data_IF_710272962987
#
_entry.id   IF_710272962987
#
_cell.length_a   1.000
_cell.length_b   1.000
_cell.length_c   1.000
_cell.angle_alpha   90.00
_cell.angle_beta   90.00
_cell.angle_gamma   90.00
#
_symmetry.space_group_name_H-M   'P 1'
#
loop_
_entity.id
_entity.type
_entity.pdbx_description
1 polymer ?
#
# COMPACT_ATOMS: atom_id res chain seq x y z
N UNK A 1 -16.11 -6.18 12.13
CA UNK A 1 -15.50 -6.53 11.62
C UNK A 1 -15.53 -8.20 11.32
N UNK A 2 -15.28 -8.51 12.68
CA UNK A 2 -16.01 -9.96 12.80
C UNK A 2 -17.58 -10.73 12.16
N UNK A 3 -18.36 -9.83 11.86
CA UNK A 3 -19.57 -9.88 12.11
C UNK A 3 -19.78 -9.77 10.29
N UNK A 4 -19.13 -8.83 9.66
CA UNK A 4 -18.51 -8.37 8.23
C UNK A 4 -17.97 -9.91 7.38
N UNK A 5 -17.74 -10.92 7.62
CA UNK A 5 -17.73 -12.54 7.55
C UNK A 5 -16.09 -12.13 7.68
N UNK A 6 -15.30 -13.62 7.35
CA UNK A 6 -13.85 -13.60 7.08
C UNK A 6 -13.17 -12.96 5.69
N UNK A 7 -12.31 -12.42 6.09
CA UNK A 7 -11.66 -11.68 5.13
C UNK A 7 -10.21 -12.46 4.71
N UNK A 8 -9.38 -12.77 3.45
CA UNK A 8 -8.49 -13.35 3.05
C UNK A 8 -7.95 -12.48 2.91
N UNK A 9 -7.85 -10.50 2.48
CA UNK A 9 -6.94 -9.57 2.18
C UNK A 9 -7.92 -8.51 3.21
N UNK A 10 -6.78 -7.77 3.86
CA UNK A 10 -6.77 -6.36 4.37
C UNK A 10 -5.84 -5.33 3.61
N UNK A 11 -6.79 -4.65 3.23
CA UNK A 11 -5.71 -3.56 2.53
C UNK A 11 -6.48 -1.67 2.96
N UNK A 12 -5.17 -0.84 3.55
CA UNK A 12 -5.15 0.21 4.13
C UNK A 12 -4.33 1.29 3.74
N UNK A 13 -4.40 2.56 3.51
CA UNK A 13 -3.83 3.36 3.47
C UNK A 13 -3.48 4.60 3.57
N UNK A 14 -2.80 5.33 3.78
CA UNK A 14 -2.76 7.11 3.91
C UNK A 14 -3.62 7.91 2.69
N UNK A 15 -4.20 8.91 2.98
CA UNK A 15 -5.38 9.61 2.20
C UNK A 15 -4.20 9.92 0.85
N UNK A 16 -4.64 10.61 -0.46
CA UNK A 16 -3.65 10.81 -1.32
C UNK A 16 -3.39 12.19 -1.02
N UNK A 17 -2.04 12.32 -1.42
CA UNK A 17 -1.51 14.08 -1.21
C UNK A 17 -2.63 15.08 -1.87
N UNK A 18 -2.61 15.85 -0.78
CA UNK A 18 -3.40 17.27 -1.32
C UNK A 18 -5.18 17.02 -0.75
N UNK A 19 -5.27 15.75 -0.32
CA UNK A 19 -6.17 15.91 0.18
C UNK A 19 -6.91 16.06 1.59
N UNK A 20 -7.26 17.17 2.10
CA UNK A 20 -7.02 17.45 3.54
C UNK A 20 -7.89 16.41 4.51
N UNK A 21 -6.70 15.99 5.74
CA UNK A 21 -6.62 15.12 6.44
C UNK A 21 -7.26 15.39 7.74
N UNK A 22 -8.35 15.37 8.08
CA UNK A 22 -9.08 15.36 9.47
C UNK A 22 -7.99 15.05 10.30
N UNK A 23 -6.74 14.38 10.66
CA UNK A 23 -6.50 13.32 11.56
C UNK A 23 -4.99 12.99 10.94
N UNK A 24 -4.05 12.93 12.28
CA UNK A 24 -2.70 12.75 11.59
C UNK A 24 -2.68 11.63 10.96
N UNK A 25 -1.18 11.53 9.77
CA UNK A 25 -0.99 10.60 8.95
C UNK A 25 -1.02 8.84 10.04
N UNK A 26 -0.20 9.15 11.25
CA UNK A 26 -0.03 7.84 12.12
C UNK A 26 -1.37 7.47 12.95
N UNK A 27 -2.56 8.05 12.56
CA UNK A 27 -3.86 7.77 12.68
C UNK A 27 -4.28 6.35 12.08
N UNK A 28 -3.92 6.95 11.06
CA UNK A 28 -4.50 5.80 9.65
C UNK A 28 -3.23 4.08 10.11
N UNK A 29 -2.67 4.48 10.18
CA UNK A 29 -1.65 3.25 10.85
C UNK A 29 -2.09 2.26 11.99
N UNK A 30 -2.39 2.92 13.11
CA UNK A 30 -3.15 2.27 13.98
C UNK A 30 -4.44 1.85 13.91
N UNK A 31 -5.53 2.30 12.99
CA UNK A 31 -6.79 1.91 12.96
C UNK A 31 -6.57 0.94 11.85
N UNK A 32 -5.39 0.70 10.68
CA UNK A 32 -5.33 -0.40 10.05
C UNK A 32 -4.68 -1.26 11.15
N UNK A 33 -4.03 -1.72 11.79
CA UNK A 33 -3.45 -2.58 13.13
C UNK A 33 -4.40 -3.12 13.67
N UNK A 34 -5.25 -2.04 14.03
CA UNK A 34 -6.22 -2.62 14.75
C UNK A 34 -7.27 -3.43 14.28
N UNK A 35 -7.75 -2.97 12.96
CA UNK A 35 -9.38 -3.74 11.88
C UNK A 35 -8.17 -5.11 11.45
N UNK A 36 -6.64 -5.15 11.07
CA UNK A 36 -6.09 -6.03 10.72
C UNK A 36 -5.99 -7.38 11.79
N UNK A 37 -6.12 -7.10 12.95
CA UNK A 37 -6.07 -7.89 14.36
C UNK A 37 -7.46 -8.21 14.40
N UNK A 38 -8.79 -7.28 13.94
CA UNK A 38 -9.89 -8.08 14.39
C UNK A 38 -10.35 -9.13 12.75
N UNK A 39 -9.81 -9.03 11.96
CA UNK A 39 -9.83 -9.65 10.15
C UNK A 39 -8.35 -10.94 10.57
N UNK A 40 -7.67 -11.33 10.82
CA UNK A 40 -7.07 -12.04 11.47
C UNK A 40 -7.83 -13.34 11.73
N UNK A 41 -7.34 -14.45 10.54
CA UNK A 41 -7.61 -15.87 10.58
C UNK A 41 -8.10 -16.70 12.36
N UNK A 42 -8.71 -17.52 12.82
CA UNK A 42 -8.57 -18.48 13.96
C UNK A 42 -6.92 -18.50 13.78
N UNK A 43 -6.28 -18.92 14.73
CA UNK A 43 -4.94 -19.86 14.98
C UNK A 43 -5.17 -21.40 14.21
N UNK A 44 -4.39 -21.68 13.48
CA UNK A 44 -4.56 -22.72 12.71
C UNK A 44 -5.38 -23.17 11.72
N UNK A 45 -6.25 -21.75 11.06
CA UNK A 45 -6.73 -21.85 9.78
C UNK A 45 -5.95 -21.93 8.67
N UNK A 46 -6.23 -23.08 7.99
CA UNK A 46 -5.15 -23.57 6.52
C UNK A 46 -5.47 -22.37 5.75
N UNK A 47 -6.92 -21.44 5.65
CA UNK A 47 -6.68 -20.32 4.79
C UNK A 47 -5.66 -19.16 4.47
N UNK A 48 -4.98 -18.91 3.31
CA UNK A 48 -3.98 -17.73 3.07
C UNK A 48 -4.85 -16.55 3.71
N UNK A 49 -4.21 -15.89 4.26
CA UNK A 49 -4.72 -14.54 4.74
C UNK A 49 -3.37 -13.44 4.75
N UNK A 50 -3.62 -12.28 3.42
CA UNK A 50 -2.75 -11.26 3.01
C UNK A 50 -3.40 -9.85 3.63
N UNK A 51 -2.29 -8.94 4.04
CA UNK A 51 -2.48 -7.43 4.39
C UNK A 51 -1.55 -6.49 3.47
N UNK A 52 -2.29 -5.59 3.11
CA UNK A 52 -1.15 -4.27 2.60
C UNK A 52 -1.62 -3.01 3.16
N UNK A 53 -0.29 -1.94 3.83
CA UNK A 53 -0.56 -1.07 3.78
C UNK A 53 0.09 0.16 3.38
N UNK A 54 0.03 1.21 2.74
CA UNK A 54 0.05 1.73 1.83
C UNK A 54 0.28 3.11 2.07
N UNK A 55 1.55 3.57 1.97
CA UNK A 55 1.85 4.80 2.59
C UNK A 55 1.96 6.06 1.40
N UNK A 56 1.36 6.96 1.20
CA UNK A 56 1.30 8.21 0.08
C UNK A 56 2.46 9.21 0.49
N UNK A 57 3.52 8.80 1.05
CA UNK A 57 4.22 9.58 1.43
C UNK A 57 3.86 10.86 2.70
N UNK A 58 3.29 10.45 3.14
CA UNK A 58 2.70 11.29 4.36
C UNK A 58 3.21 10.93 5.87
N UNK A 59 3.93 9.59 5.67
CA UNK A 59 4.48 9.26 7.16
C UNK A 59 5.91 9.98 7.57
N UNK A 60 6.48 10.54 8.94
CA UNK A 60 7.37 11.35 9.40
C UNK A 60 8.65 9.74 9.40
N UNK A 61 9.50 9.93 9.53
CA UNK A 61 10.60 8.84 10.02
C UNK A 61 10.36 8.30 10.77
N UNK A 62 9.66 9.17 12.33
CA UNK A 62 9.29 8.28 13.18
C UNK A 62 8.31 7.89 13.06
N UNK A 63 7.09 8.43 12.32
CA UNK A 63 5.91 7.54 12.34
C UNK A 63 6.23 5.78 11.45
N UNK A 64 7.26 6.34 10.25
CA UNK A 64 7.75 4.73 9.69
C UNK A 64 8.11 3.70 10.46
N UNK A 65 8.83 4.44 11.51
CA UNK A 65 9.69 3.14 12.42
C UNK A 65 8.81 2.69 13.17
N UNK A 66 7.73 3.60 13.88
CA UNK A 66 6.51 2.88 14.36
C UNK A 66 5.83 1.79 13.50
N UNK A 67 5.69 2.13 12.49
CA UNK A 67 4.38 1.72 11.54
C UNK A 67 5.63 0.26 11.42
N UNK A 68 6.82 -0.05 11.22
CA UNK A 68 7.57 -1.00 10.82
C UNK A 68 7.68 -2.18 12.06
N UNK A 69 7.57 -1.36 12.88
CA UNK A 69 7.78 -1.85 14.86
C UNK A 69 6.26 -2.81 14.47
N UNK A 70 4.92 -2.04 14.21
CA UNK A 70 3.82 -2.60 14.51
C UNK A 70 3.50 -3.91 13.56
N UNK A 71 4.29 -3.38 12.28
CA UNK A 71 3.64 -4.33 10.91
C UNK A 71 5.00 -5.22 11.05
N UNK A 72 5.96 -5.41 11.72
CA UNK A 72 7.01 -6.48 12.11
C UNK A 72 7.89 -6.70 10.66
N UNK A 73 7.71 -5.29 9.88
CA UNK A 73 9.08 -5.41 8.83
C UNK A 73 9.22 -3.78 8.13
N UNK A 74 10.04 -3.59 7.41
CA UNK A 74 10.73 -2.49 6.90
C UNK A 74 9.58 -2.22 5.32
N UNK A 75 9.54 -1.21 4.96
CA UNK A 75 8.55 -1.06 4.21
C UNK A 75 9.27 -1.07 2.70
N UNK A 76 8.81 -1.33 1.84
CA UNK A 76 9.12 -1.43 0.46
C UNK A 76 8.31 -0.30 -0.32
N UNK A 77 9.66 0.62 -0.91
CA UNK A 77 9.24 2.38 -1.71
C UNK A 77 9.11 1.67 -3.31
N UNK A 78 7.92 1.89 -3.30
CA UNK A 78 7.75 1.75 -5.12
C UNK A 78 7.88 3.30 -5.78
N UNK A 79 8.44 2.71 -7.02
CA UNK A 79 9.07 4.30 -7.14
C UNK A 79 7.66 4.15 -8.94
N UNK A 80 7.28 5.21 -9.48
CA UNK A 80 7.39 5.65 -10.71
C UNK A 80 8.16 6.53 -11.18
N UNK A 81 9.04 6.15 -12.24
CA UNK A 81 10.21 6.63 -12.96
C UNK A 81 10.15 6.55 -14.55
N UNK A 82 9.67 7.60 -14.57
CA UNK A 82 9.24 8.68 -16.29
C UNK A 82 10.71 8.57 -17.23
N UNK A 83 11.39 8.03 -17.69
CA UNK A 83 12.84 8.26 -18.08
C UNK A 83 13.98 8.30 -17.02
N UNK A 84 14.50 10.08 -16.43
CA UNK A 84 15.22 9.92 -14.90
C UNK A 84 14.28 10.65 -13.97
N UNK A 85 13.26 11.09 -14.17
CA UNK A 85 12.19 11.68 -13.28
C UNK A 85 11.16 10.94 -12.43
N UNK A 86 11.62 10.94 -11.01
CA UNK A 86 10.51 9.98 -10.31
C UNK A 86 9.19 10.92 -9.99
N UNK A 87 8.54 10.16 -10.83
CA UNK A 87 7.08 10.78 -11.02
C UNK A 87 5.97 10.44 -9.48
N UNK A 88 6.52 9.68 -8.91
CA UNK A 88 5.86 8.96 -7.80
C UNK A 88 6.29 8.42 -6.56
N UNK A 89 6.04 7.98 -5.73
CA UNK A 89 6.45 7.03 -5.03
C UNK A 89 5.44 6.71 -3.94
N UNK A 90 5.59 5.52 -3.61
CA UNK A 90 4.59 5.03 -2.14
C UNK A 90 5.58 4.22 -1.45
N UNK A 91 4.96 4.65 0.22
CA UNK A 91 5.74 3.11 0.59
C UNK A 91 4.84 1.87 1.32
N UNK A 92 5.27 0.69 0.71
CA UNK A 92 4.25 -0.41 1.23
C UNK A 92 4.53 -1.49 2.58
N UNK A 93 3.81 -1.86 3.36
CA UNK A 93 4.02 -2.46 4.35
C UNK A 93 3.05 -3.95 3.72
N UNK A 94 3.72 -5.32 3.42
CA UNK A 94 2.80 -6.13 3.11
C UNK A 94 3.00 -7.58 3.21
N UNK A 95 2.42 -8.49 3.74
CA UNK A 95 2.49 -9.90 3.77
C UNK A 95 2.87 -10.51 1.94
N UNK A 96 1.84 -9.84 1.01
CA UNK A 96 2.07 -10.48 -0.11
C UNK A 96 3.39 -10.65 -0.94
N UNK A 97 3.57 -12.39 -1.53
CA UNK A 97 4.88 -12.59 -1.77
C UNK A 97 5.23 -11.89 -3.28
N UNK A 98 6.69 -11.99 -3.20
CA UNK A 98 7.24 -11.01 -4.59
C UNK A 98 6.90 -9.47 -4.63
N UNK A 99 6.61 -8.94 -3.57
CA UNK A 99 6.29 -7.23 -3.39
C UNK A 99 7.68 -7.12 -3.10
N UNK A 100 8.70 -7.79 -2.02
CA UNK A 100 9.69 -7.97 -1.68
C UNK A 100 10.84 -7.33 -2.70
N UNK A 101 10.35 -8.25 -3.78
CA UNK A 101 11.34 -8.40 -4.80
C UNK A 101 11.57 -7.14 -5.82
N UNK A 102 10.68 -6.08 -5.63
CA UNK A 102 10.69 -5.22 -6.47
C UNK A 102 11.07 -3.55 -6.13
N UNK A 103 11.97 -3.93 -4.94
CA UNK A 103 12.89 -3.14 -4.36
C UNK A 103 13.51 -2.47 -5.68
N UNK A 104 13.31 -0.54 -5.90
CA UNK A 104 13.73 -0.02 -6.83
C UNK A 104 15.32 -0.02 -5.95
N UNK A 105 15.98 0.47 -6.76
CA UNK A 105 16.97 1.68 -6.13
C UNK A 105 16.51 2.54 -5.02
N UNK A 106 16.77 2.86 -4.51
CA UNK A 106 16.42 3.71 -3.18
C UNK A 106 16.62 5.01 -3.72
N UNK A 107 15.37 6.14 -3.89
CA UNK A 107 15.42 6.88 -4.53
C UNK A 107 15.98 7.77 -3.29
N UNK A 108 16.54 9.15 -2.61
CA UNK A 108 17.14 9.90 -1.48
C UNK A 108 15.70 10.24 -1.40
N UNK A 109 16.02 10.75 0.28
CA UNK A 109 14.71 11.14 0.58
C UNK A 109 14.40 12.47 -0.51
N UNK A 110 14.98 13.37 -0.15
CA UNK A 110 15.44 14.62 -1.49
C UNK A 110 14.39 14.32 -2.09
N UNK A 111 14.69 13.43 -3.14
CA UNK A 111 13.93 13.24 -4.44
C UNK A 111 12.55 12.49 -3.97
N UNK A 112 11.64 12.05 -3.06
CA UNK A 112 10.90 10.99 -2.60
C UNK A 112 9.92 12.56 -1.72
N UNK A 113 10.63 13.87 -1.70
CA UNK A 113 10.14 15.20 -1.36
C UNK A 113 9.69 15.98 -2.56
N UNK A 114 10.39 16.12 -3.59
CA UNK A 114 10.27 15.89 -4.89
C UNK A 114 9.31 15.76 -5.67
N UNK A 115 8.98 14.28 -5.40
CA UNK A 115 7.80 13.55 -5.79
C UNK A 115 6.50 14.00 -5.52
N UNK A 116 6.48 14.28 -3.56
CA UNK A 116 5.41 14.53 -3.11
C UNK A 116 5.06 16.06 -3.94
N UNK A 117 5.89 17.07 -3.84
CA UNK A 117 5.22 18.16 -4.29
C UNK A 117 5.04 18.64 -5.64
N UNK A 118 5.59 17.17 -6.77
CA UNK A 118 4.94 17.07 -7.91
C UNK A 118 3.24 16.30 -7.73
N UNK A 119 3.68 15.58 -7.35
CA UNK A 119 1.76 15.49 -6.78
C UNK A 119 0.72 16.28 -6.46
N UNK A 120 1.33 16.98 -5.82
CA UNK A 120 0.57 18.08 -5.33
C UNK A 120 0.17 19.30 -6.15
N UNK A 121 1.13 19.76 -6.76
CA UNK A 121 0.93 20.51 -8.13
C UNK A 121 -0.37 19.64 -9.23
N UNK A 122 -0.31 18.37 -9.62
CA UNK A 122 -1.29 17.97 -10.60
C UNK A 122 -2.29 17.02 -10.51
N UNK A 123 -3.53 17.45 -10.97
CA UNK A 123 -4.76 16.90 -11.28
C UNK A 123 -4.54 15.37 -11.18
N UNK A 124 -5.51 14.74 -10.85
CA UNK A 124 -5.19 13.37 -10.36
C UNK A 124 -5.65 12.09 -12.03
N UNK A 125 -4.76 12.29 -12.83
CA UNK A 125 -4.93 11.46 -13.99
C UNK A 125 -4.15 10.51 -13.43
N UNK A 126 -3.19 9.50 -12.85
CA UNK A 126 -2.54 8.73 -11.91
C UNK A 126 -2.68 8.52 -10.61
N UNK A 127 -3.33 7.57 -9.83
CA UNK A 127 -3.56 8.20 -8.24
C UNK A 127 -2.71 6.88 -8.22
N UNK A 128 -2.04 6.64 -6.89
CA UNK A 128 -1.28 5.66 -6.36
C UNK A 128 -1.69 4.42 -6.74
N UNK A 129 -2.80 4.21 -6.89
CA UNK A 129 -3.32 2.91 -7.38
C UNK A 129 -2.55 2.15 -8.39
N UNK A 130 -1.93 3.07 -9.11
CA UNK A 130 -1.39 2.60 -10.66
C UNK A 130 -0.07 1.41 -9.87
N UNK A 131 0.68 2.43 -8.82
CA UNK A 131 1.81 1.74 -7.96
C UNK A 131 1.78 0.29 -7.69
N UNK A 132 0.44 0.16 -6.48
CA UNK A 132 0.11 -0.84 -6.00
C UNK A 132 -0.62 -2.13 -6.83
N UNK A 133 -1.34 -1.95 -8.16
CA UNK A 133 -2.03 -2.73 -8.96
C UNK A 133 -1.01 -3.78 -8.98
N UNK A 134 0.21 -3.65 -8.93
CA UNK A 134 1.17 -5.15 -9.54
C UNK A 134 1.60 -5.50 -8.21
N UNK A 135 1.21 -4.96 -7.42
CA UNK A 135 1.63 -6.04 -6.06
C UNK A 135 0.47 -7.09 -5.68
N UNK A 136 -0.67 -6.70 -6.09
CA UNK A 136 -1.73 -8.15 -5.99
C UNK A 136 -1.43 -9.09 -7.09
N UNK A 137 -0.67 -8.94 -8.65
CA UNK A 137 -0.67 -10.02 -9.30
C UNK A 137 -0.17 -11.45 -8.59
N UNK A 138 0.48 -11.43 -7.21
CA UNK A 138 0.87 -13.03 -7.02
C UNK A 138 -0.75 -13.91 -6.24
N UNK A 139 -1.48 -12.53 -5.92
CA UNK A 139 -2.51 -13.27 -5.51
C UNK A 139 -3.48 -14.20 -6.39
N UNK A 140 -3.35 -14.24 -7.47
CA UNK A 140 -3.34 -15.04 -8.69
C UNK A 140 -3.25 -16.58 -8.65
N UNK A 141 -2.16 -16.74 -7.90
CA UNK A 141 -2.41 -18.18 -7.48
C UNK A 141 -3.09 -19.08 -5.92
N UNK A 142 -3.41 -17.69 -5.43
CA UNK A 142 -3.94 -18.07 -4.27
C UNK A 142 -5.62 -18.42 -4.64
N UNK A 143 -6.25 -17.10 -5.21
CA UNK A 143 -7.96 -16.77 -5.69
C UNK A 143 -8.08 -16.91 -6.83
N UNK A 144 -9.47 -17.00 -7.77
CA UNK A 144 -10.22 -17.06 -8.58
C UNK A 144 -9.80 -15.67 -9.58
N UNK A 145 -9.05 -16.20 -10.50
CA UNK A 145 -9.00 -14.92 -11.79
C UNK A 145 -10.42 -14.91 -12.54
N UNK A 146 -10.73 -13.87 -12.26
CA UNK A 146 -11.94 -13.97 -13.26
C UNK A 146 -11.07 -12.36 -14.73
N UNK A 147 -11.21 -12.85 -15.99
CA UNK A 147 -10.95 -11.71 -17.42
C UNK A 147 -12.43 -11.18 -17.13
N UNK A 148 -12.60 -9.74 -17.55
CA UNK A 148 -13.63 -9.05 -18.27
C UNK A 148 -13.48 -9.46 -19.71
N UNK A 149 -14.71 -10.28 -19.91
CA UNK A 149 -15.04 -10.73 -21.35
C UNK A 149 -15.36 -9.60 -21.51
N UNK A 150 -14.54 -8.57 -22.31
CA UNK A 150 -15.26 -7.35 -23.00
C UNK A 150 -15.93 -8.18 -24.55
N UNK A 151 -17.01 -7.83 -23.58
CA UNK A 151 -18.18 -8.26 -25.33
C UNK A 151 -18.01 -7.14 -26.03
N UNK A 152 -17.47 -7.45 -27.02
CA UNK A 152 -17.42 -6.20 -28.14
C UNK A 152 -18.87 -6.93 -28.47
N UNK A 153 -20.09 -6.24 -28.83
CA UNK A 153 -20.54 -5.70 -29.09
C UNK A 153 -20.70 -4.28 -30.23
#
# INVERSE_FOLDING_TARGET
VEEWGPFDLVYGSTPALGHSCDRSPGWYLFQFHRLLQYARPRLGSPKPFFWMFVDNLLLTKDDQAIASRFLEMEPVTLQDVHGRVLQNAVRVWTNVPAVKSRHSTLASEEELLLAQDRQQGRLPTQGPAALVKNCFLPLREYFKYFSERTSSL
#
